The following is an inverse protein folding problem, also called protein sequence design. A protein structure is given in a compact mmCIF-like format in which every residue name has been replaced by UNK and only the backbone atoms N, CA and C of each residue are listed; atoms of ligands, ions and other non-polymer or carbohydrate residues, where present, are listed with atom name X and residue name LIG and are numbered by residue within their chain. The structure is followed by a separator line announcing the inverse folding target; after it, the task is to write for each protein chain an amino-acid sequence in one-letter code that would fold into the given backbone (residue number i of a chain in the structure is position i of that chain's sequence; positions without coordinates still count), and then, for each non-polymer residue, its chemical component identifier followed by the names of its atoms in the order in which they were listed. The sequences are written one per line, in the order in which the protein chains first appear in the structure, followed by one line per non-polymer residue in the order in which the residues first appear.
data_IF_638220712698
#
_entry.id   IF_638220712698
#
_cell.length_a   1.000
_cell.length_b   1.000
_cell.length_c   1.000
_cell.angle_alpha   90.00
_cell.angle_beta   90.00
_cell.angle_gamma   90.00
#
_symmetry.space_group_name_H-M   'P 1'
#
loop_
_entity.id
_entity.type
_entity.pdbx_description
1 polymer ?
#
# COMPACT_ATOMS: atom_id res chain seq x y z
N UNK A 1 -15.99 5.63 0.80
CA UNK A 1 -15.77 4.17 0.80
C UNK A 1 -14.36 4.66 1.79
N UNK A 2 -13.92 3.01 2.70
CA UNK A 2 -13.26 2.79 3.15
C UNK A 2 -12.53 1.40 2.84
N UNK A 3 -11.08 1.57 2.88
CA UNK A 3 -10.34 0.06 2.23
C UNK A 3 -9.38 0.11 3.41
N UNK A 4 -8.59 -1.84 4.06
CA UNK A 4 -7.78 -1.74 4.72
C UNK A 4 -6.61 -2.87 4.01
N UNK A 5 -5.68 -2.08 3.26
CA UNK A 5 -4.30 -2.25 3.06
C UNK A 5 -3.37 -2.98 4.02
N UNK A 6 -2.34 -3.57 3.60
CA UNK A 6 -1.30 -4.45 4.23
C UNK A 6 -0.43 -4.10 3.75
N UNK A 7 0.87 -3.18 3.75
CA UNK A 7 2.17 -3.03 3.78
C UNK A 7 3.16 -3.69 3.85
N UNK A 8 3.11 -4.79 2.86
CA UNK A 8 4.71 -6.05 3.29
C UNK A 8 5.67 -5.60 3.20
N UNK A 9 6.97 -5.30 3.70
CA UNK A 9 8.12 -4.87 3.60
C UNK A 9 8.78 -5.91 2.91
N UNK A 10 9.08 -6.09 1.77
CA UNK A 10 9.75 -7.72 1.06
C UNK A 10 11.37 -7.26 1.36
N UNK A 11 12.22 -6.62 2.44
CA UNK A 11 13.03 -6.26 2.48
C UNK A 11 13.91 -6.45 3.80
N UNK A 12 13.00 -7.00 4.73
CA UNK A 12 13.23 -7.60 6.08
C UNK A 12 14.28 -6.64 6.80
N UNK A 13 13.98 -5.47 7.20
CA UNK A 13 14.82 -4.38 8.22
C UNK A 13 15.19 -5.87 8.73
N UNK A 14 16.63 -5.66 8.69
CA UNK A 14 17.53 -6.62 9.71
C UNK A 14 17.78 -6.09 11.33
N UNK A 15 16.80 -6.13 11.79
CA UNK A 15 17.01 -5.69 13.24
C UNK A 15 16.00 -6.41 13.93
N UNK A 16 16.64 -7.32 15.16
CA UNK A 16 15.69 -8.78 15.52
C UNK A 16 14.84 -8.01 16.07
N UNK A 17 14.40 -6.61 16.66
CA UNK A 17 13.19 -6.14 17.45
C UNK A 17 12.31 -6.11 16.45
N UNK A 18 12.03 -6.04 15.38
CA UNK A 18 10.71 -5.77 14.51
C UNK A 18 10.26 -7.42 13.01
N UNK A 19 10.87 -8.24 14.06
CA UNK A 19 10.78 -9.28 12.93
C UNK A 19 9.18 -9.93 13.12
N UNK A 20 8.65 -9.01 14.23
CA UNK A 20 7.10 -9.99 13.74
C UNK A 20 5.94 -8.65 13.09
N UNK A 21 7.02 -7.46 13.11
CA UNK A 21 6.14 -6.19 12.78
C UNK A 21 6.71 -5.77 11.12
N UNK A 22 7.05 -6.60 9.91
CA UNK A 22 7.37 -6.44 9.21
C UNK A 22 6.13 -6.50 7.67
N UNK A 23 4.96 -5.74 8.76
CA UNK A 23 3.45 -5.69 8.42
C UNK A 23 2.82 -4.68 8.77
N UNK A 24 2.68 -3.18 7.87
CA UNK A 24 1.92 -2.71 8.26
C UNK A 24 0.29 -2.20 8.05
N UNK A 25 -0.43 -2.26 8.55
CA UNK A 25 -1.96 -2.14 7.83
C UNK A 25 -2.35 -0.81 8.09
N UNK A 26 -2.72 0.09 7.02
CA UNK A 26 -2.92 0.75 6.80
C UNK A 26 -4.34 1.31 6.26
N UNK A 27 -5.00 2.12 7.21
CA UNK A 27 -6.82 2.47 6.85
C UNK A 27 -7.02 3.27 5.55
N UNK A 28 -7.75 3.76 4.50
CA UNK A 28 -7.63 4.34 3.57
C UNK A 28 -8.94 4.87 3.19
N UNK A 29 -9.38 5.85 3.59
CA UNK A 29 -10.52 6.54 3.46
C UNK A 29 -10.62 7.31 1.88
N UNK A 30 -11.28 6.68 1.49
CA UNK A 30 -11.03 7.63 -0.36
C UNK A 30 -12.82 7.77 -0.89
N UNK A 31 -13.21 8.64 -1.94
CA UNK A 31 -14.08 8.77 -2.35
C UNK A 31 -14.22 7.27 -3.77
N UNK A 32 -15.83 6.50 -4.13
CA UNK A 32 -15.18 6.00 -4.83
C UNK A 32 -14.59 6.42 -6.57
N UNK A 33 -14.40 5.67 -6.57
CA UNK A 33 -13.23 6.30 -8.22
C UNK A 33 -12.14 6.92 -7.56
N UNK A 34 -11.90 6.85 -7.12
CA UNK A 34 -9.89 7.45 -6.67
C UNK A 34 -9.54 6.61 -7.34
N UNK A 35 -8.33 6.83 -8.25
CA UNK A 35 -7.35 6.42 -8.98
C UNK A 35 -5.96 6.03 -7.84
N UNK A 36 -6.06 4.22 -7.90
CA UNK A 36 -4.80 3.97 -7.04
C UNK A 36 -3.54 4.54 -7.04
N UNK A 37 -2.93 5.14 -8.78
CA UNK A 37 -2.05 5.39 -8.11
C UNK A 37 -2.02 7.13 -7.24
N UNK A 38 -2.86 7.58 -6.71
CA UNK A 38 -3.01 8.43 -6.21
C UNK A 38 -3.10 7.99 -4.57
N UNK A 39 -3.30 7.06 -4.50
CA UNK A 39 -3.54 5.96 -3.34
C UNK A 39 -2.05 4.78 -3.06
N UNK A 40 -1.64 5.05 -3.99
CA UNK A 40 -0.13 4.46 -4.24
C UNK A 40 0.95 5.54 -3.60
N UNK A 41 1.11 6.72 -4.39
CA UNK A 41 1.94 7.84 -4.32
C UNK A 41 1.94 8.26 -2.92
N UNK A 42 0.33 8.27 -2.13
CA UNK A 42 -0.06 8.64 -0.46
C UNK A 42 0.50 7.61 0.26
N UNK A 43 0.24 6.40 0.44
CA UNK A 43 1.26 5.30 0.77
C UNK A 43 2.73 5.42 1.03
N UNK A 44 3.34 5.68 -0.68
CA UNK A 44 4.82 5.65 -0.26
C UNK A 44 5.14 6.96 0.44
N UNK A 45 4.62 8.12 0.45
CA UNK A 45 4.82 9.00 1.33
C UNK A 45 4.40 8.56 2.66
N UNK A 46 3.88 8.07 3.01
CA UNK A 46 3.59 7.80 4.20
C UNK A 46 4.18 7.15 4.91
N UNK A 47 5.22 5.67 4.13
CA UNK A 47 5.82 4.91 4.29
C UNK A 47 7.18 4.95 4.37
N UNK A 48 7.69 5.85 3.55
CA UNK A 48 8.91 6.54 3.36
C UNK A 48 9.39 7.19 4.37
N UNK A 49 8.92 7.92 5.26
CA UNK A 49 8.99 8.93 5.92
C UNK A 49 9.29 7.80 7.68
N UNK A 50 8.95 6.91 7.44
CA UNK A 50 9.14 5.64 8.37
C UNK A 50 10.94 5.00 8.26
N UNK A 51 11.13 4.66 6.93
CA UNK A 51 12.62 3.59 6.92
C UNK A 51 12.88 3.74 5.29
N UNK A 52 12.85 5.08 4.91
CA UNK A 52 13.66 5.80 3.18
C UNK A 52 13.65 4.61 2.04
N UNK A 53 12.56 3.50 1.97
CA UNK A 53 12.42 3.32 0.55
C UNK A 53 11.91 3.79 0.02
N UNK A 54 12.50 3.87 -1.31
CA UNK A 54 12.19 4.82 -2.22
C UNK A 54 11.59 4.03 -3.35
N UNK A 55 10.87 2.98 -3.36
CA UNK A 55 10.50 1.58 -4.27
C UNK A 55 8.53 2.63 -4.80
N UNK A 56 8.55 1.95 -5.96
CA UNK A 56 7.49 2.13 -6.41
C UNK A 56 6.56 0.88 -5.86
N UNK A 57 5.61 1.23 -4.95
CA UNK A 57 4.65 0.16 -4.21
C UNK A 57 3.76 -0.56 -5.27
N UNK A 58 3.76 -1.97 -5.32
CA UNK A 58 2.91 -3.00 -5.85
C UNK A 58 1.92 -3.07 -4.82
N UNK A 59 0.39 -2.88 -5.91
CA UNK A 59 -0.60 -3.31 -4.98
C UNK A 59 -1.38 -4.72 -5.40
N UNK A 60 -1.31 -5.65 -4.63
CA UNK A 60 -2.59 -6.63 -4.82
C UNK A 60 -3.59 -6.72 -4.02
N UNK A 61 -4.71 -7.56 -5.00
CA UNK A 61 -5.84 -7.64 -4.20
C UNK A 61 -5.94 -9.92 -4.47
N UNK A 62 -5.59 -9.70 -3.12
CA UNK A 62 -5.69 -11.38 -3.00
C UNK A 62 -4.36 -11.93 -4.02
N UNK A 63 -4.48 -12.73 -4.95
CA UNK A 63 -3.19 -13.34 -5.64
C UNK A 63 -3.13 -12.54 -7.31
N UNK A 64 -3.98 -11.20 -7.38
CA UNK A 64 -4.23 -10.50 -8.41
C UNK A 64 -3.35 -9.02 -8.59
N UNK A 65 -2.72 -8.77 -9.20
CA UNK A 65 -1.49 -7.61 -8.97
C UNK A 65 -2.64 -6.32 -9.74
N UNK A 66 -2.83 -4.95 -9.10
CA UNK A 66 -3.40 -3.98 -9.55
C UNK A 66 -2.26 -3.76 -10.60
N UNK A 67 -3.27 -2.71 -11.38
CA UNK A 67 -2.38 -1.59 -12.07
C UNK A 67 -2.86 -0.75 -11.30
N UNK A 68 -1.93 0.04 -10.88
CA UNK A 68 -2.20 1.25 -9.95
C UNK A 68 -2.65 2.47 -11.49
N UNK A 69 -2.45 2.58 -12.13
CA UNK A 69 -2.43 3.79 -13.52
C UNK A 69 -3.94 3.61 -14.03
N UNK A 70 -4.13 1.97 -14.11
CA UNK A 70 -5.77 1.85 -15.01
C UNK A 70 -7.24 1.21 -14.19
N UNK A 71 -6.31 0.88 -12.50
CA UNK A 71 -7.67 1.10 -11.63
C UNK A 71 -7.80 1.61 -10.47
N UNK A 72 -9.12 1.79 -10.25
CA UNK A 72 -9.81 2.77 -9.08
C UNK A 72 -10.20 1.92 -7.87
N UNK A 73 -10.30 2.53 -7.02
CA UNK A 73 -11.26 2.11 -5.49
C UNK A 73 -12.65 2.14 -5.40
N UNK A 74 -13.09 1.41 -5.35
CA UNK A 74 -14.80 0.89 -4.75
C UNK A 74 -15.05 0.89 -6.58
N UNK A 75 -14.29 0.89 -7.60
CA UNK A 75 -15.20 0.41 -8.92
C UNK A 75 -15.49 -0.96 -8.89
N UNK A 76 -16.84 -0.85 -8.55
CA UNK A 76 -17.87 -2.50 -8.42
C UNK A 76 -18.40 -2.20 -10.04
N UNK A 77 -17.60 -3.51 -10.35
CA UNK A 77 -18.59 -4.19 -11.95
C UNK A 77 -19.20 -4.98 -10.80
#
# INVERSE_FOLDING_TARGET
MQIRLTVVDPLGSSSPARERAASCDVLVTAPAGTALAAVASALASAVSGADGSSGTPVLYAGDLRLDAQRCTLGSRR
#
